data_IF_087033630718
#
_entry.id   IF_087033630718
#
_cell.length_a   1.000
_cell.length_b   1.000
_cell.length_c   1.000
_cell.angle_alpha   90.00
_cell.angle_beta   90.00
_cell.angle_gamma   90.00
#
_symmetry.space_group_name_H-M   'P 1'
#
loop_
_entity.id
_entity.type
_entity.pdbx_description
1 polymer ?
#
# COMPACT_ATOMS: atom_id res chain seq x y z
N UNK A 1 48.41 27.33 1.31
CA UNK A 1 49.83 26.35 1.53
C UNK A 1 50.82 27.33 2.40
N UNK A 2 50.90 29.06 1.88
CA UNK A 2 51.91 29.60 2.77
C UNK A 2 51.60 29.91 4.26
N UNK A 3 50.39 30.02 4.68
CA UNK A 3 50.93 30.40 6.33
C UNK A 3 50.68 29.14 7.06
N UNK A 4 50.82 27.85 6.21
CA UNK A 4 51.20 26.71 7.31
C UNK A 4 52.72 26.40 7.80
N UNK A 5 53.58 26.55 7.35
CA UNK A 5 55.03 26.69 6.70
C UNK A 5 55.46 28.06 7.82
N UNK A 6 54.92 28.94 8.13
CA UNK A 6 55.21 30.06 8.92
C UNK A 6 54.63 29.49 10.61
N UNK A 7 53.77 28.76 10.45
CA UNK A 7 53.24 28.09 12.46
C UNK A 7 54.18 27.00 12.98
N UNK A 8 55.48 26.87 11.58
CA UNK A 8 55.89 25.39 12.54
C UNK A 8 54.94 23.80 12.78
N UNK A 9 54.18 23.94 12.27
CA UNK A 9 53.04 23.01 12.12
C UNK A 9 53.69 21.12 11.41
N UNK A 10 54.08 20.32 12.37
CA UNK A 10 53.81 19.29 11.66
C UNK A 10 52.64 19.05 10.47
N UNK A 11 53.61 18.44 9.05
CA UNK A 11 52.37 18.00 8.16
C UNK A 11 51.35 17.01 8.14
N UNK A 12 51.29 16.40 9.22
CA UNK A 12 50.42 14.85 9.78
C UNK A 12 49.57 15.56 10.80
N UNK A 13 49.83 16.76 11.26
CA UNK A 13 48.80 17.48 11.94
C UNK A 13 47.55 18.32 10.61
N UNK A 14 48.46 18.67 10.15
CA UNK A 14 47.47 19.43 9.06
C UNK A 14 46.57 18.16 8.16
N UNK A 15 47.45 17.08 7.85
CA UNK A 15 46.27 16.12 7.15
C UNK A 15 44.86 15.54 7.82
N UNK A 16 45.29 15.43 9.32
CA UNK A 16 44.56 15.28 10.33
C UNK A 16 42.96 16.20 10.89
N UNK A 17 44.15 17.26 10.28
CA UNK A 17 42.84 18.63 10.24
C UNK A 17 42.02 18.47 9.47
N UNK A 18 42.30 18.09 8.07
CA UNK A 18 41.89 17.91 6.59
C UNK A 18 41.09 16.69 6.51
N UNK A 19 41.08 15.99 7.36
CA UNK A 19 39.88 14.73 7.30
C UNK A 19 38.68 14.76 7.58
N UNK A 20 37.78 14.83 6.58
CA UNK A 20 36.57 15.58 6.77
C UNK A 20 35.95 14.83 8.27
N UNK A 21 35.58 15.35 9.48
CA UNK A 21 34.93 14.93 10.45
C UNK A 21 33.54 14.43 10.29
N UNK A 22 33.50 13.06 10.77
CA UNK A 22 32.32 12.45 10.11
C UNK A 22 31.75 12.65 11.43
N UNK A 23 30.60 13.90 11.12
CA UNK A 23 29.65 14.41 12.27
C UNK A 23 28.66 13.23 12.90
N UNK A 24 28.68 13.07 12.98
CA UNK A 24 27.53 11.77 13.60
C UNK A 24 26.46 12.99 14.55
N UNK A 25 25.25 13.21 13.74
CA UNK A 25 24.18 14.14 14.21
C UNK A 25 23.68 13.15 14.58
N UNK A 26 23.53 13.28 16.06
CA UNK A 26 22.49 12.41 17.33
C UNK A 26 21.56 13.12 17.35
N UNK A 27 20.53 13.18 17.00
CA UNK A 27 18.65 13.91 17.64
C UNK A 27 18.86 13.05 18.98
N UNK A 28 18.98 14.09 19.89
CA UNK A 28 18.54 13.87 21.45
C UNK A 28 17.33 14.41 21.57
N UNK A 29 16.34 13.36 21.38
CA UNK A 29 14.95 13.67 21.65
C UNK A 29 14.79 13.71 23.64
N UNK A 30 14.26 14.30 24.24
CA UNK A 30 13.89 14.66 25.35
C UNK A 30 12.55 14.37 25.84
N UNK A 31 12.33 13.13 26.15
CA UNK A 31 11.15 12.86 27.08
C UNK A 31 11.12 12.42 28.29
N UNK A 32 10.63 12.95 29.13
CA UNK A 32 10.68 12.79 30.75
C UNK A 32 12.16 13.00 31.61
N UNK A 33 12.88 13.73 30.95
CA UNK A 33 14.10 13.70 31.70
C UNK A 33 15.31 13.00 31.62
N UNK A 34 15.04 11.87 30.95
CA UNK A 34 16.26 10.49 30.26
C UNK A 34 16.75 10.70 28.79
N UNK A 35 17.66 11.07 28.77
CA UNK A 35 18.81 10.99 27.75
C UNK A 35 18.43 9.67 26.90
N UNK A 36 17.82 9.68 25.73
CA UNK A 36 17.53 7.99 24.91
C UNK A 36 18.53 8.45 23.43
N UNK A 37 19.65 7.85 23.42
CA UNK A 37 20.65 8.10 22.51
C UNK A 37 20.64 6.96 21.40
N UNK A 38 19.93 6.00 21.53
CA UNK A 38 19.85 5.52 20.53
C UNK A 38 18.79 4.79 19.22
N UNK A 39 17.95 5.41 20.21
CA UNK A 39 16.22 5.11 18.94
C UNK A 39 16.44 5.80 17.62
N UNK A 40 17.52 6.62 17.56
CA UNK A 40 16.83 7.28 16.19
C UNK A 40 17.15 6.48 15.10
N UNK A 41 18.21 5.50 14.85
CA UNK A 41 18.56 4.95 14.05
C UNK A 41 17.46 3.46 13.69
N UNK A 42 16.90 3.32 15.08
CA UNK A 42 15.87 2.27 14.70
C UNK A 42 14.63 2.69 14.34
N UNK A 43 14.72 3.53 14.66
CA UNK A 43 12.98 4.79 13.91
C UNK A 43 13.40 5.30 12.42
N UNK A 44 14.87 5.86 11.81
CA UNK A 44 15.24 5.67 10.78
C UNK A 44 14.98 4.38 9.98
N UNK A 45 15.17 3.02 9.98
CA UNK A 45 15.35 1.83 9.83
C UNK A 45 13.69 1.30 9.69
N UNK A 46 12.71 1.60 10.61
CA UNK A 46 11.66 1.61 10.54
C UNK A 46 10.87 2.55 9.49
N UNK A 47 11.28 2.79 9.62
CA UNK A 47 10.47 3.85 8.53
C UNK A 47 10.35 3.47 6.92
N UNK A 48 11.82 3.31 7.00
CA UNK A 48 12.25 2.98 5.75
C UNK A 48 11.50 1.71 5.33
N UNK A 49 11.20 0.74 6.49
CA UNK A 49 10.65 -0.69 6.11
C UNK A 49 9.16 0.02 6.14
N UNK A 50 8.87 0.32 6.39
CA UNK A 50 7.26 1.01 6.39
C UNK A 50 6.97 1.31 4.80
N UNK A 51 8.03 2.50 4.65
CA UNK A 51 7.91 2.70 3.20
C UNK A 51 7.76 1.73 1.92
N UNK A 52 9.10 1.10 2.27
CA UNK A 52 9.29 -0.16 1.10
C UNK A 52 7.83 -0.74 1.30
N UNK A 53 7.08 -1.28 2.17
CA UNK A 53 5.57 -2.01 2.29
C UNK A 53 4.49 -0.63 1.86
N UNK A 54 4.45 0.43 1.94
CA UNK A 54 3.77 1.32 1.23
C UNK A 54 3.90 1.37 -0.41
N UNK A 55 5.05 1.15 -0.99
CA UNK A 55 5.20 0.93 -2.22
C UNK A 55 4.74 -0.22 -3.07
N UNK A 56 5.08 -1.46 -2.22
CA UNK A 56 4.65 -2.41 -2.55
C UNK A 56 3.29 -2.52 -2.81
N UNK A 57 2.60 -1.92 -1.74
CA UNK A 57 1.56 -2.41 -1.47
C UNK A 57 -0.08 -1.51 -2.83
N UNK A 58 1.40 -0.23 -3.55
CA UNK A 58 0.90 0.49 -3.64
C UNK A 58 1.26 -0.07 -5.50
N UNK A 59 1.82 -0.86 -5.88
CA UNK A 59 2.23 -2.27 -6.71
C UNK A 59 1.19 -3.05 -6.75
N UNK A 60 0.96 -3.43 -5.56
CA UNK A 60 -0.28 -4.39 -5.42
C UNK A 60 -1.31 -4.49 -5.51
N UNK A 61 -1.70 -2.83 -5.33
CA UNK A 61 -2.92 -1.96 -5.93
C UNK A 61 -3.55 -2.39 -7.52
N UNK A 62 -2.35 -1.34 -8.09
CA UNK A 62 -2.00 -1.18 -9.17
C UNK A 62 -2.30 -2.68 -9.99
N UNK A 63 -1.64 -3.31 -9.65
CA UNK A 63 -1.42 -5.14 -10.88
C UNK A 63 -2.87 -5.73 -10.21
N UNK A 64 -3.27 -5.91 -9.35
CA UNK A 64 -4.25 -6.78 -8.77
C UNK A 64 -5.93 -5.99 -9.03
N UNK A 65 -5.69 -4.87 -8.92
CA UNK A 65 -7.03 -4.24 -9.23
C UNK A 65 -7.15 -4.72 -10.74
N UNK A 66 -6.34 -4.43 -11.45
CA UNK A 66 -6.00 -4.51 -13.17
C UNK A 66 -6.69 -6.18 -13.61
N UNK A 67 -6.00 -7.05 -12.89
CA UNK A 67 -6.00 -8.48 -13.28
C UNK A 67 -7.57 -8.48 -12.84
N UNK A 68 -7.88 -8.51 -11.45
CA UNK A 68 -9.37 -8.87 -10.83
C UNK A 68 -10.46 -8.61 -12.18
N UNK A 69 -10.43 -7.31 -12.77
CA UNK A 69 -11.64 -6.83 -13.00
C UNK A 69 -11.28 -7.62 -14.22
N UNK A 70 -10.31 -7.23 -15.02
CA UNK A 70 -9.45 -7.85 -16.58
C UNK A 70 -10.42 -9.10 -16.71
N UNK A 71 -10.29 -10.38 -15.53
CA UNK A 71 -10.50 -11.61 -15.41
C UNK A 71 -12.18 -11.91 -14.98
N UNK A 72 -12.72 -11.03 -14.52
CA UNK A 72 -14.11 -10.78 -14.71
C UNK A 72 -15.22 -10.57 -16.00
N UNK A 73 -14.43 -9.10 -16.33
CA UNK A 73 -14.79 -8.88 -17.70
C UNK A 73 -14.58 -9.89 -19.01
N UNK A 74 -13.48 -10.82 -18.72
CA UNK A 74 -13.03 -11.91 -19.68
C UNK A 74 -14.24 -12.90 -19.64
N UNK A 75 -14.71 -13.25 -18.81
CA UNK A 75 -15.26 -14.29 -18.43
C UNK A 75 -16.48 -14.17 -18.82
N UNK A 76 -17.14 -13.01 -18.42
CA UNK A 76 -18.46 -12.32 -18.64
C UNK A 76 -18.53 -12.25 -20.29
N UNK A 77 -17.51 -11.76 -21.31
CA UNK A 77 -17.54 -11.03 -22.28
C UNK A 77 -17.23 -12.25 -23.66
N UNK A 78 -16.49 -13.64 -23.18
CA UNK A 78 -16.66 -14.61 -23.39
C UNK A 78 -18.19 -15.93 -22.82
N UNK A 79 -18.93 -15.00 -23.02
CA UNK A 79 -20.26 -16.69 -21.80
C UNK A 79 -19.82 -17.45 -21.01
N UNK A 80 -18.25 -17.28 -20.57
CA UNK A 80 -17.96 -18.32 -19.68
C UNK A 80 -18.56 -18.42 -18.33
N UNK A 81 -18.78 -16.97 -17.94
CA UNK A 81 -19.41 -16.94 -16.77
C UNK A 81 -21.04 -17.27 -16.56
N UNK A 82 -21.64 -17.98 -17.53
CA UNK A 82 -23.48 -18.41 -17.61
C UNK A 82 -23.11 -19.51 -17.30
N UNK A 83 -21.95 -20.18 -17.96
CA UNK A 83 -21.87 -21.94 -17.38
C UNK A 83 -20.98 -22.14 -15.86
N UNK A 84 -20.18 -21.06 -15.59
CA UNK A 84 -20.38 -21.14 -14.13
C UNK A 84 -21.18 -20.93 -13.29
N UNK A 85 -21.91 -19.97 -13.58
CA UNK A 85 -23.23 -19.92 -12.45
C UNK A 85 -24.57 -20.89 -13.08
N UNK A 86 -23.68 -21.62 -13.65
CA UNK A 86 -24.86 -23.03 -13.58
C UNK A 86 -24.71 -23.80 -12.71
N UNK A 87 -23.22 -23.57 -12.10
CA UNK A 87 -22.98 -25.00 -10.61
C UNK A 87 -22.79 -24.00 -9.75
N UNK A 88 -22.39 -22.92 -9.23
CA UNK A 88 -22.12 -22.25 -8.63
C UNK A 88 -22.35 -20.77 -8.62
N UNK A 89 -22.80 -20.05 -6.96
CA UNK A 89 -23.87 -18.96 -6.56
C UNK A 89 -22.79 -17.82 -7.48
N UNK A 90 -23.08 -16.82 -8.05
CA UNK A 90 -23.01 -15.70 -7.74
C UNK A 90 -21.97 -15.19 -7.04
N UNK A 91 -22.33 -15.32 -5.43
CA UNK A 91 -22.05 -14.78 -4.38
C UNK A 91 -20.60 -15.62 -4.18
N UNK A 92 -20.73 -17.28 -4.38
CA UNK A 92 -19.54 -17.68 -4.53
C UNK A 92 -18.46 -17.78 -5.08
N UNK A 93 -18.70 -17.47 -6.33
CA UNK A 93 -17.78 -17.06 -7.31
C UNK A 93 -17.02 -15.44 -6.92
N UNK A 94 -17.80 -14.40 -6.39
CA UNK A 94 -17.25 -13.12 -5.71
C UNK A 94 -16.17 -13.14 -5.07
N UNK A 95 -16.80 -14.40 -3.98
CA UNK A 95 -15.61 -14.89 -2.81
C UNK A 95 -14.13 -14.87 -3.12
N UNK A 96 -14.65 -15.98 -4.36
CA UNK A 96 -13.41 -16.89 -4.81
C UNK A 96 -11.94 -16.44 -5.43
N UNK A 97 -12.99 -15.11 -5.98
CA UNK A 97 -12.03 -14.28 -7.49
C UNK A 97 -11.20 -13.29 -6.22
N UNK A 98 -11.85 -12.79 -5.40
CA UNK A 98 -11.06 -12.03 -3.77
C UNK A 98 -10.25 -12.93 -3.61
N UNK A 99 -10.13 -14.49 -2.63
CA UNK A 99 -9.49 -15.26 -2.59
C UNK A 99 -8.49 -15.47 -3.68
N UNK A 100 -8.58 -15.70 -4.82
CA UNK A 100 -7.37 -16.00 -5.48
C UNK A 100 -6.66 -15.07 -5.84
N UNK A 101 -6.98 -13.41 -5.38
CA UNK A 101 -6.09 -12.36 -5.75
C UNK A 101 -5.42 -12.51 -4.02
N UNK A 102 -6.09 -12.83 -2.96
CA UNK A 102 -5.32 -12.96 -1.96
C UNK A 102 -4.32 -13.85 -2.33
N UNK A 103 -4.52 -15.48 -2.31
CA UNK A 103 -3.35 -16.26 -3.09
C UNK A 103 -2.61 -15.84 -3.62
N UNK A 104 -2.53 -14.90 -4.73
CA UNK A 104 -1.18 -14.54 -5.69
C UNK A 104 -0.54 -13.59 -4.98
N UNK A 105 -0.75 -12.75 -3.94
CA UNK A 105 -0.43 -11.69 -3.45
C UNK A 105 0.38 -12.37 -2.49
N UNK A 106 -0.30 -13.27 -1.45
CA UNK A 106 0.59 -14.02 -0.70
C UNK A 106 1.55 -15.15 -1.53
N UNK A 107 1.75 -15.55 -2.98
CA UNK A 107 2.75 -16.24 -3.11
C UNK A 107 3.38 -15.71 -3.84
N UNK A 108 3.16 -13.88 -4.56
CA UNK A 108 4.32 -13.05 -4.83
C UNK A 108 5.07 -12.92 -3.60
N UNK A 109 4.68 -12.34 -1.69
CA UNK A 109 5.33 -12.03 -1.30
C UNK A 109 6.36 -13.23 -0.83
N UNK A 110 5.94 -14.66 -0.66
CA UNK A 110 6.92 -15.74 -0.48
C UNK A 110 8.11 -15.90 -1.61
N UNK A 111 7.51 -15.37 -2.63
CA UNK A 111 8.76 -15.22 -3.58
C UNK A 111 9.24 -14.35 -3.73
N UNK A 112 9.25 -12.88 -3.15
CA UNK A 112 10.27 -11.91 -3.26
C UNK A 112 10.74 -12.23 -1.47
N UNK A 113 10.64 -12.95 -0.91
CA UNK A 113 11.26 -13.70 0.84
C UNK A 113 12.57 -14.23 0.35
N UNK A 114 12.07 -15.36 -1.00
CA UNK A 114 12.71 -16.41 -1.50
C UNK A 114 13.93 -15.54 -2.44
N UNK A 115 13.90 -14.77 -2.78
CA UNK A 115 14.36 -13.89 -4.26
C UNK A 115 15.48 -13.42 -2.90
N UNK A 116 14.85 -12.95 -2.14
CA UNK A 116 15.73 -11.79 -0.61
C UNK A 116 16.63 -12.88 -0.13
N UNK A 117 16.60 -14.04 0.30
CA UNK A 117 17.28 -15.06 0.55
C UNK A 117 18.33 -15.56 -0.16
N UNK A 118 17.85 -15.79 -0.87
CA UNK A 118 18.81 -16.65 -2.47
C UNK A 118 19.92 -15.14 -2.33
N UNK A 119 18.92 -14.03 -3.11
CA UNK A 119 20.10 -12.92 -3.04
C UNK A 119 21.20 -12.27 -1.99
N UNK A 120 20.75 -12.29 -0.68
CA UNK A 120 21.60 -12.73 0.60
C UNK A 120 21.98 -13.12 0.39
N UNK A 121 22.91 -14.47 0.45
CA UNK A 121 23.53 -16.04 0.02
C UNK A 121 24.44 -15.52 -1.02
N UNK A 122 23.88 -14.99 -1.91
CA UNK A 122 24.99 -14.86 -3.19
C UNK A 122 25.70 -13.22 -3.06
N UNK A 123 25.24 -12.57 -2.56
CA UNK A 123 25.79 -10.91 -2.38
C UNK A 123 26.55 -10.53 -1.03
N UNK A 124 26.11 -11.36 0.02
CA UNK A 124 26.97 -11.38 1.73
C UNK A 124 28.71 -11.03 1.32
N UNK A 125 29.18 -12.00 0.11
CA UNK A 125 30.69 -11.57 0.42
C UNK A 125 30.97 -9.99 -0.61
N UNK A 126 30.00 -9.79 -1.46
CA UNK A 126 30.29 -8.17 -2.15
C UNK A 126 29.88 -7.06 -1.45
N UNK A 127 28.82 -7.30 -1.06
CA UNK A 127 28.36 -5.84 -0.31
C UNK A 127 28.58 -5.86 1.35
N UNK A 128 28.18 -5.11 1.76
CA UNK A 128 28.17 -5.29 3.31
C UNK A 128 26.54 -5.37 3.80
N UNK A 129 25.76 -6.65 3.62
CA UNK A 129 24.75 -7.11 3.52
C UNK A 129 24.20 -7.58 5.02
N UNK A 130 25.49 -8.09 5.42
CA UNK A 130 25.32 -8.86 6.90
C UNK A 130 25.16 -6.99 8.29
N UNK A 131 25.39 -5.94 7.89
CA UNK A 131 25.29 -4.87 8.65
C UNK A 131 23.86 -4.33 8.78
N UNK A 132 23.69 -4.17 7.07
CA UNK A 132 21.95 -4.18 6.66
C UNK A 132 21.14 -5.35 7.49
N UNK A 133 21.21 -6.73 7.48
CA UNK A 133 20.38 -7.45 8.37
C UNK A 133 20.23 -7.24 9.64
N UNK A 134 21.54 -7.01 10.42
CA UNK A 134 21.57 -6.68 11.98
C UNK A 134 21.19 -5.45 12.02
N UNK A 135 20.69 -4.48 11.07
CA UNK A 135 19.74 -3.48 11.69
C UNK A 135 18.44 -3.47 11.56
N UNK A 136 17.82 -3.93 10.05
CA UNK A 136 16.59 -4.32 9.59
C UNK A 136 15.88 -5.83 10.32
N UNK A 137 16.41 -6.69 10.69
CA UNK A 137 16.10 -7.76 11.47
C UNK A 137 15.44 -7.52 12.46
N UNK A 138 16.08 -6.52 14.10
CA UNK A 138 15.27 -6.25 15.38
C UNK A 138 14.11 -4.96 14.51
N UNK A 139 14.12 -4.57 13.46
CA UNK A 139 13.16 -3.14 13.26
C UNK A 139 11.96 -4.41 12.52
N UNK A 140 11.98 -5.16 12.42
CA UNK A 140 10.81 -6.25 11.52
C UNK A 140 10.01 -6.23 12.64
N UNK A 141 9.98 -6.10 14.00
CA UNK A 141 8.88 -6.44 14.66
C UNK A 141 8.78 -5.02 15.93
N UNK A 142 8.89 -3.98 14.96
CA UNK A 142 8.55 -2.73 15.71
C UNK A 142 6.73 -2.14 15.01
N UNK A 143 5.89 -1.71 15.79
CA UNK A 143 4.79 -1.42 15.55
C UNK A 143 4.56 -1.32 14.23
N UNK A 144 5.66 0.13 13.50
CA UNK A 144 5.26 0.40 12.36
C UNK A 144 5.04 -0.51 11.40
N UNK A 145 6.02 -1.31 10.95
CA UNK A 145 6.16 -2.78 10.06
C UNK A 145 4.50 -3.32 10.19
N UNK A 146 4.08 -4.05 11.53
CA UNK A 146 3.05 -4.22 11.84
C UNK A 146 1.43 -3.68 11.44
N UNK A 147 1.77 -2.36 11.32
CA UNK A 147 0.67 -1.49 10.91
C UNK A 147 0.84 -0.99 9.48
N UNK A 148 2.06 -1.23 8.77
CA UNK A 148 2.15 -1.35 7.58
C UNK A 148 1.33 -2.43 6.64
N UNK A 149 2.04 -3.44 7.51
CA UNK A 149 1.32 -4.81 6.96
C UNK A 149 -0.27 -5.18 6.93
N UNK A 150 -0.65 -4.37 8.35
CA UNK A 150 -2.19 -4.71 8.39
C UNK A 150 -2.46 -3.74 7.39
N UNK A 151 -2.37 -2.72 7.42
CA UNK A 151 -2.94 -1.87 5.94
C UNK A 151 -2.75 -1.91 4.31
N UNK A 152 -1.73 -2.90 4.57
CA UNK A 152 -1.41 -3.82 3.10
C UNK A 152 -2.86 -4.68 2.97
N UNK A 153 -2.78 -5.57 3.92
CA UNK A 153 -3.67 -6.80 3.35
C UNK A 153 -5.28 -5.79 3.38
N UNK A 154 -5.61 -4.62 4.22
CA UNK A 154 -6.86 -4.43 4.50
C UNK A 154 -7.02 -3.25 2.76
N UNK A 155 -5.92 -2.62 2.40
CA UNK A 155 -5.77 -2.35 1.49
C UNK A 155 -5.99 -2.61 -0.10
N UNK A 156 -5.19 -4.16 -0.26
CA UNK A 156 -5.38 -4.76 -1.23
C UNK A 156 -6.87 -5.12 -1.24
N UNK A 157 -7.24 -6.04 -0.10
CA UNK A 157 -8.71 -6.51 -0.40
C UNK A 157 -9.48 -5.23 -0.90
N UNK A 158 -9.78 -4.22 -0.05
CA UNK A 158 -10.71 -3.23 -0.29
C UNK A 158 -10.21 -2.70 -1.55
N UNK A 159 -9.39 -2.50 -2.26
CA UNK A 159 -9.05 -1.74 -4.26
C UNK A 159 -9.55 -3.18 -5.08
N UNK A 160 -9.14 -4.29 -4.40
CA UNK A 160 -9.55 -5.81 -5.27
C UNK A 160 -11.34 -5.45 -4.85
N UNK A 161 -11.88 -5.76 -4.03
CA UNK A 161 -13.57 -5.76 -4.09
C UNK A 161 -13.79 -4.45 -5.16
N UNK A 162 -13.29 -3.24 -5.08
CA UNK A 162 -13.69 -2.24 -5.62
C UNK A 162 -13.68 -2.84 -7.31
N UNK A 163 -12.59 -3.32 -7.17
CA UNK A 163 -12.16 -3.76 -8.64
C UNK A 163 -12.77 -5.10 -9.30
N UNK A 164 -13.36 -5.51 -8.45
CA UNK A 164 -14.41 -7.34 -8.78
C UNK A 164 -15.66 -6.13 -9.21
N UNK A 165 -16.27 -5.30 -8.15
CA UNK A 165 -17.32 -4.98 -8.88
C UNK A 165 -17.33 -3.78 -9.92
N UNK A 166 -15.92 -3.23 -10.81
CA UNK A 166 -16.34 -2.53 -11.46
C UNK A 166 -16.40 -3.79 -12.86
N UNK A 167 -15.49 -4.07 -12.47
CA UNK A 167 -14.94 -5.37 -13.16
C UNK A 167 -16.56 -5.70 -14.15
N UNK A 168 -17.38 -5.76 -13.26
CA UNK A 168 -19.24 -6.72 -13.38
C UNK A 168 -20.04 -6.12 -14.16
N UNK A 169 -19.45 -4.89 -13.72
CA UNK A 169 -20.31 -4.16 -14.88
C UNK A 169 -19.86 -3.82 -15.99
N UNK A 170 -18.58 -4.11 -16.73
CA UNK A 170 -18.18 -3.99 -17.96
C UNK A 170 -18.23 -5.39 -18.68
N UNK A 171 -18.88 -5.04 -20.02
CA UNK A 171 -19.26 -6.05 -20.64
C UNK A 171 -18.07 -6.64 -21.95
N UNK A 172 -17.01 -5.53 -22.08
CA UNK A 172 -15.69 -5.66 -23.03
C UNK A 172 -14.67 -5.43 -22.35
N UNK A 173 -13.72 -6.33 -22.90
CA UNK A 173 -12.56 -5.90 -22.35
C UNK A 173 -11.61 -4.39 -22.74
N UNK A 174 -12.26 -4.22 -24.08
CA UNK A 174 -11.38 -2.90 -24.40
C UNK A 174 -11.74 -1.71 -23.20
N UNK A 175 -12.84 -1.94 -22.41
CA UNK A 175 -14.08 -1.18 -21.50
C UNK A 175 -13.05 -1.18 -20.21
N UNK A 176 -12.25 -2.36 -19.76
CA UNK A 176 -12.31 -2.38 -18.20
C UNK A 176 -11.01 -1.39 -18.23
N UNK A 177 -10.08 -1.03 -18.84
CA UNK A 177 -8.99 0.08 -18.19
C UNK A 177 -9.56 1.06 -17.86
N UNK A 178 -10.59 1.60 -18.90
CA UNK A 178 -11.79 2.43 -18.55
C UNK A 178 -12.35 2.82 -16.84
N UNK A 179 -12.85 1.91 -17.00
CA UNK A 179 -14.03 1.23 -15.72
C UNK A 179 -12.67 1.58 -14.24
N UNK A 180 -11.57 0.67 -14.69
CA UNK A 180 -10.97 0.59 -13.48
C UNK A 180 -10.04 2.44 -13.12
N UNK A 181 -9.48 3.12 -14.42
CA UNK A 181 -9.08 4.37 -14.55
C UNK A 181 -9.10 5.19 -13.23
N UNK A 182 -10.22 5.62 -12.43
CA UNK A 182 -10.78 6.40 -11.99
C UNK A 182 -9.99 5.97 -10.15
N UNK A 183 -10.26 4.56 -10.08
CA UNK A 183 -9.67 3.84 -8.84
C UNK A 183 -8.21 4.16 -9.34
N UNK A 184 -7.45 3.53 -9.86
CA UNK A 184 -5.97 3.63 -10.09
C UNK A 184 -5.62 5.22 -9.89
N UNK A 185 -6.11 6.28 -10.41
CA UNK A 185 -6.01 7.25 -10.49
C UNK A 185 -6.03 7.97 -9.03
N UNK A 186 -6.80 7.64 -7.99
CA UNK A 186 -7.14 7.48 -6.59
C UNK A 186 -6.08 6.87 -5.85
N UNK A 187 -5.28 5.98 -6.33
CA UNK A 187 -4.08 5.13 -5.66
C UNK A 187 -3.16 5.90 -5.93
N UNK A 188 -3.05 6.69 -6.89
CA UNK A 188 -2.20 7.32 -7.53
C UNK A 188 -1.91 8.42 -6.83
N UNK A 189 -2.74 9.23 -6.49
CA UNK A 189 -3.08 10.56 -5.82
C UNK A 189 -2.63 9.88 -4.05
N UNK A 190 -3.38 8.86 -3.97
CA UNK A 190 -3.11 8.64 -1.97
C UNK A 190 -1.74 8.45 -2.28
N UNK A 191 -0.46 7.96 -2.97
CA UNK A 191 0.52 7.29 -3.11
C UNK A 191 1.10 8.89 -2.81
N UNK A 192 1.32 9.66 -4.03
CA UNK A 192 1.90 11.10 -3.67
C UNK A 192 1.85 11.57 -2.85
N UNK A 193 0.62 11.68 -2.28
CA UNK A 193 -0.34 12.56 -1.13
C UNK A 193 1.02 11.96 0.16
N UNK A 194 0.60 10.60 0.31
CA UNK A 194 1.43 9.72 1.05
C UNK A 194 3.11 10.59 1.09
N UNK A 195 3.55 10.13 -0.15
CA UNK A 195 4.98 11.01 0.09
C UNK A 195 5.30 12.40 0.26
N UNK A 196 4.62 13.14 -0.11
CA UNK A 196 4.51 14.53 0.21
C UNK A 196 4.33 14.47 2.17
N UNK A 197 3.81 13.79 2.88
CA UNK A 197 3.75 13.82 4.13
C UNK A 197 4.91 12.71 4.87
N UNK A 198 5.79 12.56 3.70
CA UNK A 198 7.28 12.28 4.84
C UNK A 198 7.89 13.06 4.83
N UNK A 199 8.38 14.19 3.88
CA UNK A 199 8.67 15.62 3.78
C UNK A 199 7.76 16.63 4.58
N UNK A 200 7.15 16.56 4.73
CA UNK A 200 6.25 17.77 5.19
C UNK A 200 5.00 17.05 5.79
N UNK A 201 4.92 17.25 7.09
CA UNK A 201 3.90 16.62 7.73
C UNK A 201 3.09 17.15 8.52
N UNK A 202 3.06 18.56 8.66
CA UNK A 202 2.77 19.66 8.97
C UNK A 202 1.53 20.30 8.21
N UNK A 203 1.08 19.58 6.62
CA UNK A 203 0.16 19.76 6.05
C UNK A 203 -1.22 19.43 6.17
N UNK A 204 -2.22 20.78 7.53
CA UNK A 204 -3.60 20.05 7.55
C UNK A 204 -4.40 19.22 6.87
N UNK A 205 -4.53 19.97 5.58
CA UNK A 205 -5.78 18.92 5.43
C UNK A 205 -5.14 17.56 4.59
N UNK A 206 -3.72 17.26 4.19
CA UNK A 206 -3.75 15.88 4.26
C UNK A 206 -3.73 15.14 5.31
N UNK A 207 -3.80 15.42 6.54
CA UNK A 207 -3.74 14.98 7.80
C UNK A 207 -5.44 14.73 8.01
N UNK A 208 -6.35 15.34 7.62
CA UNK A 208 -7.59 14.98 7.50
C UNK A 208 -8.32 13.83 6.50
N UNK A 209 -7.72 14.06 4.92
CA UNK A 209 -7.67 13.19 4.33
C UNK A 209 -7.01 11.68 4.38
N UNK A 210 -5.95 11.84 5.04
CA UNK A 210 -5.20 10.22 5.89
C UNK A 210 -6.27 9.41 6.68
N UNK A 211 -7.52 9.87 6.99
CA UNK A 211 -8.79 9.08 7.51
C UNK A 211 -9.33 8.77 6.40
N UNK A 212 -9.52 9.67 5.12
CA UNK A 212 -10.59 9.47 4.40
C UNK A 212 -10.55 7.26 3.58
N UNK A 213 -11.22 6.80 3.76
CA UNK A 213 -11.20 5.73 3.43
C UNK A 213 -10.72 5.41 1.99
N UNK A 214 -9.93 4.42 1.11
CA UNK A 214 -8.92 4.29 -0.26
C UNK A 214 -7.83 5.93 0.20
N UNK A 215 -7.49 6.97 0.76
CA UNK A 215 -6.50 7.38 1.22
C UNK A 215 -5.97 6.72 2.19
N UNK A 216 -6.55 6.60 3.32
CA UNK A 216 -6.01 5.82 4.78
C UNK A 216 -5.47 4.89 4.25
N UNK A 217 -5.48 3.83 3.86
CA UNK A 217 -4.35 2.87 3.25
C UNK A 217 -3.42 3.01 2.77
N UNK A 218 -2.49 3.84 2.31
CA UNK A 218 -1.44 4.72 1.72
C UNK A 218 -1.21 5.40 2.98
N UNK A 219 -1.59 6.21 3.48
CA UNK A 219 -0.96 7.59 3.79
C UNK A 219 -1.07 7.31 5.70
N UNK A 220 -1.65 6.37 6.35
CA UNK A 220 -1.72 6.15 7.54
C UNK A 220 -0.11 5.27 8.05
N UNK A 221 -0.21 4.44 7.65
CA UNK A 221 0.98 3.54 7.42
C UNK A 221 2.47 4.58 7.50
N UNK A 222 2.28 5.73 6.44
CA UNK A 222 3.59 6.49 6.49
C UNK A 222 3.33 7.46 7.66
N UNK A 223 2.43 8.13 7.80
CA UNK A 223 2.70 8.89 9.27
C UNK A 223 2.47 8.28 10.25
N UNK A 224 2.50 7.21 10.61
CA UNK A 224 2.90 6.29 11.53
C UNK A 224 4.33 6.04 12.09
N UNK A 225 4.82 5.55 10.74
CA UNK A 225 6.46 5.60 10.25
C UNK A 225 6.81 6.69 11.10
N UNK A 226 7.06 7.75 10.55
CA UNK A 226 7.63 8.89 10.86
C UNK A 226 6.71 9.97 11.84
N UNK A 227 6.51 8.70 12.37
CA UNK A 227 5.84 9.44 13.89
C UNK A 227 4.79 10.73 14.61
N UNK A 228 4.28 11.14 13.17
CA UNK A 228 3.46 12.10 13.51
C UNK A 228 1.96 11.76 13.63
N UNK A 229 1.81 10.44 14.10
CA UNK A 229 0.57 9.42 14.48
C UNK A 229 0.97 8.57 15.72
N UNK A 230 0.24 8.56 16.89
CA UNK A 230 -0.17 7.78 17.65
C UNK A 230 -0.61 6.80 17.56
N UNK A 231 -0.07 5.79 18.07
CA UNK A 231 -0.69 4.47 17.93
C UNK A 231 -2.05 4.65 18.10
N UNK A 232 -2.86 4.46 19.05
CA UNK A 232 -4.16 4.74 19.22
C UNK A 232 -5.01 5.14 17.90
N UNK A 233 -4.65 6.26 17.69
CA UNK A 233 -5.31 7.13 15.96
C UNK A 233 -4.58 6.18 14.73
N UNK A 234 -3.70 5.41 15.16
CA UNK A 234 -3.79 4.32 13.64
C UNK A 234 -4.73 3.29 13.83
N UNK A 235 -4.83 2.74 14.91
CA UNK A 235 -5.24 1.81 15.23
C UNK A 235 -6.79 2.07 15.12
N UNK A 236 -7.52 3.41 15.55
CA UNK A 236 -8.82 4.12 14.87
C UNK A 236 -9.28 3.78 13.17
N UNK A 237 -8.28 4.35 12.54
CA UNK A 237 -7.61 4.37 10.99
C UNK A 237 -7.84 3.22 10.51
N UNK A 238 -6.86 2.20 10.74
CA UNK A 238 -7.63 1.08 10.86
C UNK A 238 -8.76 0.03 10.98
N UNK A 239 -9.43 0.18 12.06
CA UNK A 239 -10.76 0.37 12.68
C UNK A 239 -11.73 0.70 11.38
N UNK A 240 -11.61 1.97 11.15
CA UNK A 240 -12.15 2.36 10.10
C UNK A 240 -12.10 1.99 8.51
N UNK A 241 -10.94 1.86 8.15
CA UNK A 241 -10.85 0.85 7.17
C UNK A 241 -11.51 -0.49 6.85
N UNK A 242 -11.68 -1.33 8.08
CA UNK A 242 -12.43 -2.43 8.30
C UNK A 242 -13.44 -2.48 8.16
N UNK A 243 -14.13 -1.54 8.80
CA UNK A 243 -15.41 -1.34 8.94
C UNK A 243 -15.86 -0.91 7.28
N UNK A 244 -15.28 0.24 6.74
CA UNK A 244 -15.33 0.55 4.87
C UNK A 244 -14.99 -0.77 4.45
N UNK A 245 -14.27 -1.49 4.41
CA UNK A 245 -14.02 -2.84 3.64
C UNK A 245 -15.48 -3.65 3.41
N UNK A 246 -15.88 -3.95 4.81
CA UNK A 246 -16.91 -4.61 4.66
C UNK A 246 -18.38 -4.02 4.68
N UNK A 247 -18.70 -2.99 4.51
CA UNK A 247 -19.64 -2.33 3.98
C UNK A 247 -19.53 -2.11 2.17
N UNK A 248 -18.48 -1.48 1.54
CA UNK A 248 -17.73 -1.54 0.17
C UNK A 248 -18.14 -3.16 -0.13
N UNK A 249 -17.85 -4.04 0.39
CA UNK A 249 -17.75 -5.58 0.11
C UNK A 249 -19.37 -6.17 0.07
N UNK A 250 -20.12 -5.93 0.84
CA UNK A 250 -21.48 -5.91 0.98
C UNK A 250 -22.14 -5.56 -0.24
N UNK A 251 -21.69 -3.90 -0.21
CA UNK A 251 -22.17 -3.29 -1.31
C UNK A 251 -22.08 -3.57 -3.37
N UNK A 252 -20.54 -4.17 -3.28
CA UNK A 252 -20.07 -4.85 -4.01
C UNK A 252 -20.70 -6.00 -4.87
N UNK A 253 -20.76 -6.79 -3.75
CA UNK A 253 -21.88 -8.03 -3.94
C UNK A 253 -23.12 -7.97 -4.58
N UNK A 254 -23.85 -7.19 -4.10
CA UNK A 254 -25.39 -6.43 -4.78
C UNK A 254 -24.99 -6.53 -5.98
N UNK A 255 -24.16 -5.16 -6.15
CA UNK A 255 -23.52 -4.57 -7.94
C UNK A 255 -23.11 -5.64 -8.60
N UNK A 256 -22.43 -6.70 -7.91
CA UNK A 256 -21.60 -7.87 -8.79
C UNK A 256 -23.28 -8.75 -9.15
N UNK A 257 -23.84 -9.29 -8.43
CA UNK A 257 -24.86 -10.12 -8.57
C UNK A 257 -25.60 -9.63 -9.30
N UNK A 258 -26.32 -8.30 -9.51
CA UNK A 258 -27.20 -7.51 -10.58
C UNK A 258 -26.62 -7.59 -11.92
N UNK A 259 -24.83 -7.77 -12.01
CA UNK A 259 -24.33 -6.69 -13.59
C UNK A 259 -23.78 -8.47 -14.28
N UNK A 260 -23.10 -9.04 -13.75
CA UNK A 260 -22.43 -10.23 -13.87
C UNK A 260 -23.14 -11.29 -15.02
N UNK A 261 -24.45 -11.29 -14.73
CA UNK A 261 -25.56 -11.67 -16.22
C UNK A 261 -25.50 -10.31 -17.24
N UNK A 262 -25.63 -9.19 -16.93
CA UNK A 262 -26.24 -8.06 -17.81
C UNK A 262 -25.42 -7.91 -18.76
N UNK A 263 -25.34 -8.06 -20.17
CA UNK A 263 -24.61 -7.79 -21.19
C UNK A 263 -25.23 -5.88 -21.48
N UNK A 264 -24.45 -5.33 -21.55
CA UNK A 264 -24.45 -3.98 -22.06
C UNK A 264 -23.53 -3.15 -22.78
N UNK A 265 -24.15 -2.87 -24.42
CA UNK A 265 -22.81 -2.10 -24.88
C UNK A 265 -23.15 -0.75 -24.42
N UNK A 266 -24.06 -0.47 -23.48
CA UNK A 266 -24.16 1.30 -23.33
C UNK A 266 -23.04 2.42 -22.97
N UNK A 267 -21.68 1.72 -22.86
CA UNK A 267 -20.72 2.32 -22.00
C UNK A 267 -21.10 2.33 -20.50
N UNK A 268 -19.84 1.87 -19.67
CA UNK A 268 -19.61 1.79 -18.47
C UNK A 268 -20.07 3.23 -17.10
N UNK A 269 -19.99 4.64 -17.67
CA UNK A 269 -21.25 4.96 -16.77
C UNK A 269 -23.11 4.83 -16.90
N UNK A 270 -23.50 4.49 -18.10
CA UNK A 270 -24.75 4.63 -17.97
C UNK A 270 -24.92 2.77 -17.18
N UNK A 271 -24.19 1.82 -17.28
CA UNK A 271 -24.38 0.89 -17.09
C UNK A 271 -24.31 0.78 -15.27
N UNK A 272 -23.63 1.54 -14.68
CA UNK A 272 -23.38 1.96 -13.59
C UNK A 272 -24.68 2.24 -12.60
N UNK A 273 -25.21 3.89 -13.48
CA UNK A 273 -26.17 4.62 -13.29
C UNK A 273 -27.45 3.67 -12.91
N UNK A 274 -27.62 2.54 -14.17
CA UNK A 274 -28.80 1.61 -13.85
C UNK A 274 -28.76 1.09 -12.98
N UNK A 275 -27.50 0.15 -12.58
CA UNK A 275 -27.50 -1.06 -11.27
C UNK A 275 -27.84 -0.22 -10.17
N UNK A 276 -27.53 1.27 -9.75
CA UNK A 276 -28.11 1.99 -8.86
C UNK A 276 -29.66 2.28 -8.84
N UNK A 277 -30.45 2.53 -10.22
CA UNK A 277 -31.56 2.38 -10.83
C UNK A 277 -32.48 1.74 -9.77
N UNK A 278 -32.26 0.25 -10.41
CA UNK A 278 -32.36 -0.91 -9.80
C UNK A 278 -32.06 -1.12 -8.60
N UNK A 279 -31.40 -0.89 -7.75
CA UNK A 279 -31.27 -0.98 -6.19
C UNK A 279 -31.99 -0.07 -5.72
N UNK A 280 -32.40 0.93 -5.82
CA UNK A 280 -33.51 1.87 -5.35
C UNK A 280 -34.40 1.50 -5.61
N UNK A 281 -35.43 1.30 -6.48
CA UNK A 281 -36.22 0.42 -7.33
C UNK A 281 -36.40 -0.80 -5.89
N UNK A 282 -35.77 -1.69 -5.60
CA UNK A 282 -35.71 -2.86 -5.34
C UNK A 282 -36.10 -2.43 -3.58
N UNK A 283 -35.29 -1.43 -2.98
CA UNK A 283 -35.83 -0.77 -1.95
C UNK A 283 -37.46 -0.31 -1.30
N UNK A 284 -37.66 0.08 -2.59
CA UNK A 284 -39.26 0.49 -2.21
C UNK A 284 -40.51 -0.65 -2.50
N UNK A 285 -40.33 -1.84 -2.80
CA UNK A 285 -40.64 -2.89 -2.66
C UNK A 285 -40.50 -3.82 -1.12
#
# INVERSE_FOLDING_TARGET
>A
MTLARQANVPADQIQKLMTPMTVKSVTVQFEAGQQKIDQSNQKQVGEGISLAITVLMFVFIVNYAGIIAQEIATEKGSRIMEIILSSVSATTQFFAKIAAVLALVLTQIVFYILIGVAGYHYLKQQLPLSAILKQVGPNLWTPPVWYAISFLIVGVLLYTVIAAMLGSVVSRMDQVQQAISPLLILSTISYMCGFILTTRSDIGFLKILSYVPLFSQIMLPVRFASGDLTATAATLGLGLAIITLIGLTYLALIIYRMNILVYSDKGVMRSFMRSFAMLKAERQK
#
